data_IF_817736845239
#
_entry.id   IF_817736845239
#
_cell.length_a   1.000
_cell.length_b   1.000
_cell.length_c   1.000
_cell.angle_alpha   90.00
_cell.angle_beta   90.00
_cell.angle_gamma   90.00
#
_symmetry.space_group_name_H-M   'P 1'
#
loop_
_entity.id
_entity.type
_entity.pdbx_description
1 polymer ?
#
# COMPACT_ATOMS: atom_id res chain seq x y z
N UNK A 1 -0.18 32.94 12.62
CA UNK A 1 0.31 32.38 11.74
C UNK A 1 1.33 31.59 11.74
N UNK A 2 1.55 30.35 12.15
CA UNK A 2 2.77 29.34 12.57
C UNK A 2 2.38 28.82 11.37
N UNK A 3 3.76 28.91 10.80
CA UNK A 3 3.92 27.84 9.58
C UNK A 3 4.42 26.68 9.95
N UNK A 4 3.31 25.68 9.45
CA UNK A 4 3.47 24.23 10.00
C UNK A 4 4.83 23.75 9.00
N UNK A 5 5.65 23.50 9.71
CA UNK A 5 6.57 22.73 9.15
C UNK A 5 6.42 21.21 8.67
N UNK A 6 5.83 21.51 7.53
CA UNK A 6 5.69 20.08 6.97
C UNK A 6 7.09 18.81 6.44
N UNK A 7 7.21 18.06 6.68
CA UNK A 7 8.72 17.66 6.53
C UNK A 7 9.38 17.61 5.29
N UNK A 8 10.11 18.70 4.94
CA UNK A 8 10.98 19.28 4.17
C UNK A 8 12.43 18.11 4.19
N UNK A 9 12.60 17.21 4.53
CA UNK A 9 14.04 16.87 4.70
C UNK A 9 14.84 15.62 3.83
N UNK A 10 15.53 16.04 3.06
CA UNK A 10 16.83 15.47 2.43
C UNK A 10 17.09 14.22 2.90
N UNK A 11 16.87 12.87 2.82
CA UNK A 11 17.50 11.53 2.94
C UNK A 11 18.87 11.51 2.44
N UNK A 12 20.16 11.51 2.50
CA UNK A 12 21.30 11.25 2.03
C UNK A 12 21.78 9.92 1.98
N UNK A 13 21.57 8.92 1.01
CA UNK A 13 21.62 8.10 0.80
C UNK A 13 22.59 7.43 -0.73
N UNK A 14 22.86 6.08 -0.70
CA UNK A 14 23.24 5.81 -1.44
C UNK A 14 21.92 4.77 -2.35
N UNK A 15 22.02 5.23 -3.94
CA UNK A 15 20.49 4.81 -4.77
C UNK A 15 21.23 4.24 -6.28
N UNK A 16 20.93 2.89 -5.65
CA UNK A 16 21.37 1.68 -7.45
C UNK A 16 20.64 2.58 -8.25
N UNK A 17 21.22 2.31 -9.44
CA UNK A 17 20.31 2.99 -10.98
C UNK A 17 21.44 1.65 -11.47
N UNK A 18 20.33 0.96 -11.72
CA UNK A 18 19.96 -0.39 -12.68
C UNK A 18 19.89 -0.20 -14.08
N UNK A 19 20.86 -1.11 -14.95
CA UNK A 19 21.05 -0.60 -16.24
C UNK A 19 20.31 -1.82 -16.68
N UNK A 20 19.30 -2.15 -17.06
CA UNK A 20 18.47 -3.40 -17.00
C UNK A 20 18.01 -3.02 -18.98
N UNK A 21 17.87 -4.76 -19.05
CA UNK A 21 17.02 -5.25 -20.72
C UNK A 21 16.04 -6.46 -20.00
N UNK A 22 14.74 -5.71 -20.14
CA UNK A 22 13.78 -7.08 -19.69
C UNK A 22 13.89 -6.71 -18.14
N UNK A 23 13.33 -8.34 -17.61
CA UNK A 23 13.91 -8.59 -16.54
C UNK A 23 15.58 -8.72 -15.56
N UNK A 24 16.42 -8.40 -16.53
CA UNK A 24 17.64 -8.47 -16.98
C UNK A 24 18.68 -7.52 -16.53
N UNK A 25 18.95 -7.35 -15.18
CA UNK A 25 19.77 -6.43 -14.91
C UNK A 25 21.50 -6.76 -15.35
N UNK A 26 21.74 -5.62 -15.94
CA UNK A 26 23.39 -5.88 -17.17
C UNK A 26 24.48 -5.12 -15.96
N UNK A 27 23.89 -4.14 -15.14
CA UNK A 27 25.18 -3.29 -14.03
C UNK A 27 24.10 -2.69 -13.51
N UNK A 28 24.72 -2.56 -12.38
CA UNK A 28 24.09 -1.77 -11.00
C UNK A 28 25.21 -0.56 -10.92
N UNK A 29 24.77 0.77 -11.01
CA UNK A 29 25.67 1.74 -10.39
C UNK A 29 25.31 2.95 -9.37
N UNK A 30 25.62 3.11 -8.42
CA UNK A 30 25.41 3.44 -7.02
C UNK A 30 26.08 4.88 -7.02
N UNK A 31 24.91 6.05 -7.00
CA UNK A 31 24.91 7.08 -6.83
C UNK A 31 24.81 7.75 -5.49
N UNK A 32 25.60 8.63 -5.27
CA UNK A 32 24.95 9.62 -3.58
C UNK A 32 23.94 10.21 -3.57
N UNK A 33 22.82 10.51 -3.70
CA UNK A 33 21.94 11.29 -3.61
C UNK A 33 20.90 11.84 -2.85
N UNK A 34 20.21 12.96 -2.49
CA UNK A 34 19.37 13.56 -1.60
C UNK A 34 17.78 13.05 -2.42
N UNK A 35 17.51 12.44 -1.01
CA UNK A 35 16.18 11.64 -1.09
C UNK A 35 15.23 12.17 -0.79
N UNK A 36 14.20 12.55 -1.07
CA UNK A 36 13.01 12.82 -0.96
C UNK A 36 11.99 11.72 -1.71
N UNK A 37 10.69 11.82 -0.50
CA UNK A 37 9.49 11.17 -0.93
C UNK A 37 8.46 12.02 -1.04
N UNK A 38 7.73 12.21 -1.91
CA UNK A 38 6.17 12.83 -1.75
C UNK A 38 4.75 11.82 -1.39
N UNK A 39 4.49 11.81 -0.28
CA UNK A 39 3.62 10.92 0.12
C UNK A 39 1.99 11.58 0.27
N UNK A 40 0.87 10.76 0.03
CA UNK A 40 -0.15 11.36 -0.06
C UNK A 40 -0.89 12.46 0.53
N UNK A 41 -0.18 12.89 1.62
CA UNK A 41 -0.23 13.88 2.56
C UNK A 41 -0.10 15.31 2.51
N UNK A 42 0.92 14.78 1.09
CA UNK A 42 1.81 15.89 0.71
C UNK A 42 0.63 17.17 -0.01
N UNK A 43 0.68 18.86 0.01
CA UNK A 43 -0.39 19.65 -0.46
C UNK A 43 0.24 20.04 -2.06
N UNK A 44 1.39 19.88 -2.31
CA UNK A 44 2.04 20.15 -3.55
C UNK A 44 0.79 20.20 -4.54
N UNK A 45 0.82 20.91 -5.36
CA UNK A 45 0.17 20.70 -6.39
C UNK A 45 0.91 19.71 -7.88
N UNK A 46 0.04 18.90 -8.43
CA UNK A 46 0.58 18.56 -9.08
C UNK A 46 1.69 19.35 -10.55
N UNK A 47 2.93 19.41 -10.83
CA UNK A 47 3.58 19.65 -11.88
C UNK A 47 3.37 19.57 -13.22
N UNK A 48 3.37 20.64 -14.32
CA UNK A 48 3.48 20.33 -15.72
C UNK A 48 4.80 20.35 -16.07
N UNK A 49 5.49 20.85 -15.43
CA UNK A 49 7.05 20.56 -15.64
C UNK A 49 8.37 20.40 -14.90
N UNK A 50 8.66 19.26 -14.60
CA UNK A 50 9.41 18.66 -13.97
C UNK A 50 10.85 19.54 -13.95
N UNK A 51 11.61 20.42 -12.72
CA UNK A 51 12.68 21.26 -12.63
C UNK A 51 13.37 20.65 -11.53
N UNK A 52 14.36 20.37 -11.72
CA UNK A 52 15.79 20.56 -10.20
C UNK A 52 15.24 21.32 -9.32
N UNK A 53 15.08 20.74 -8.27
CA UNK A 53 15.20 21.51 -6.76
C UNK A 53 16.31 22.92 -6.73
N UNK A 54 15.73 23.61 -6.29
CA UNK A 54 16.71 24.76 -5.90
C UNK A 54 17.45 24.73 -4.50
N UNK A 55 17.26 23.29 -3.91
CA UNK A 55 17.93 22.79 -2.95
C UNK A 55 19.46 22.59 -3.22
N UNK A 56 20.30 23.43 -2.12
CA UNK A 56 22.13 22.99 -2.31
C UNK A 56 22.12 21.61 -2.78
N UNK A 57 23.24 21.23 -3.82
CA UNK A 57 23.63 19.82 -3.32
C UNK A 57 24.59 20.26 -2.00
N UNK A 58 24.55 18.72 -1.20
CA UNK A 58 25.55 18.23 -0.78
C UNK A 58 26.49 17.90 -1.31
N UNK A 59 28.08 18.36 -0.38
CA UNK A 59 29.47 18.25 -1.18
C UNK A 59 29.42 17.26 -1.83
N UNK A 60 29.39 15.84 -1.85
CA UNK A 60 28.87 14.29 -1.66
C UNK A 60 28.35 13.75 -2.75
N UNK A 61 26.73 14.79 -2.83
CA UNK A 61 25.89 14.05 -3.79
C UNK A 61 26.17 14.85 -5.11
N UNK A 62 25.66 13.35 -5.73
CA UNK A 62 25.67 13.75 -7.60
C UNK A 62 24.03 14.49 -7.72
N UNK A 63 22.93 14.50 -7.40
CA UNK A 63 22.35 15.05 -7.50
C UNK A 63 20.76 14.33 -6.87
N UNK A 64 19.72 14.87 -6.92
CA UNK A 64 18.24 14.62 -6.10
C UNK A 64 17.46 13.32 -6.39
N UNK A 65 17.07 12.72 -5.99
CA UNK A 65 15.89 11.54 -6.20
C UNK A 65 14.50 12.16 -5.32
N UNK A 66 13.86 12.19 -5.97
CA UNK A 66 11.90 12.06 -5.96
C UNK A 66 11.29 11.47 -6.03
N UNK A 67 10.62 10.88 -5.21
CA UNK A 67 9.47 9.71 -5.38
C UNK A 67 8.65 10.62 -5.42
N UNK A 68 7.44 10.13 -6.14
CA UNK A 68 6.29 10.20 -6.42
C UNK A 68 5.60 11.77 -6.21
N UNK A 69 6.31 12.44 -7.26
CA UNK A 69 6.11 13.09 -7.72
C UNK A 69 4.56 13.50 -8.49
N UNK A 70 3.70 14.09 -8.23
CA UNK A 70 2.63 14.81 -9.31
C UNK A 70 2.65 15.17 -10.20
N UNK A 71 1.97 14.27 -11.01
CA UNK A 71 2.41 14.90 -12.58
C UNK A 71 0.90 15.12 -13.36
N UNK A 72 1.06 16.61 -14.44
CA UNK A 72 -0.08 16.45 -14.92
C UNK A 72 -0.45 16.10 -16.34
N UNK A 73 0.82 15.45 -16.66
CA UNK A 73 1.53 15.10 -18.50
C UNK A 73 2.15 13.98 -17.91
N UNK A 74 2.20 13.17 -19.07
CA UNK A 74 3.34 12.17 -19.36
C UNK A 74 4.99 12.97 -19.92
N UNK A 75 5.65 12.55 -19.26
CA UNK A 75 6.94 13.13 -19.04
C UNK A 75 8.23 12.03 -19.85
N UNK A 76 9.18 12.69 -20.78
CA UNK A 76 9.92 11.85 -21.64
C UNK A 76 11.08 10.98 -19.92
N UNK A 77 10.76 10.06 -20.63
CA UNK A 77 12.10 8.82 -19.52
C UNK A 77 13.31 9.66 -19.46
N UNK A 78 13.97 9.96 -20.68
CA UNK A 78 15.32 10.64 -20.05
C UNK A 78 15.31 11.82 -21.00
N UNK A 79 15.59 13.47 -20.36
CA UNK A 79 15.63 14.50 -20.52
C UNK A 79 17.05 15.27 -19.99
N UNK A 80 17.17 16.37 -20.73
CA UNK A 80 18.46 16.94 -20.26
C UNK A 80 17.94 18.33 -19.90
N UNK A 81 18.46 18.83 -18.74
CA UNK A 81 17.57 20.15 -18.10
C UNK A 81 18.55 21.01 -17.32
N UNK A 82 18.96 22.08 -17.98
CA UNK A 82 19.84 22.66 -16.93
C UNK A 82 21.49 21.68 -17.30
N UNK A 83 21.86 22.16 -16.08
CA UNK A 83 23.37 21.23 -15.33
C UNK A 83 22.81 19.66 -15.15
N UNK A 84 21.67 19.34 -15.24
CA UNK A 84 21.13 18.03 -14.77
C UNK A 84 20.36 17.40 -15.54
N UNK A 85 20.77 16.07 -15.51
CA UNK A 85 19.76 14.96 -16.34
C UNK A 85 18.32 14.29 -15.80
N UNK A 86 17.61 14.50 -16.34
CA UNK A 86 16.37 14.05 -15.36
C UNK A 86 15.97 12.73 -15.97
N UNK A 87 15.99 11.77 -15.11
CA UNK A 87 15.90 10.28 -15.72
C UNK A 87 14.53 10.12 -14.69
N UNK A 88 13.32 9.69 -15.36
CA UNK A 88 12.36 8.89 -14.66
C UNK A 88 12.36 7.65 -14.59
N UNK A 89 12.72 6.69 -14.12
CA UNK A 89 12.24 5.43 -14.48
C UNK A 89 11.21 4.71 -14.17
N UNK A 90 9.73 5.41 -13.90
CA UNK A 90 8.74 4.80 -14.02
C UNK A 90 7.66 6.12 -13.55
N UNK A 91 6.59 6.03 -14.19
CA UNK A 91 5.25 7.15 -14.10
C UNK A 91 3.79 5.97 -14.21
N UNK A 92 3.34 6.30 -13.20
CA UNK A 92 2.18 5.26 -12.99
C UNK A 92 0.92 6.20 -12.30
N UNK A 93 -0.13 5.44 -12.61
CA UNK A 93 -1.44 5.87 -11.50
C UNK A 93 -1.29 5.40 -10.23
N UNK A 94 -0.77 6.16 -9.63
CA UNK A 94 -1.29 6.04 -8.32
C UNK A 94 -3.01 5.86 -7.54
N UNK A 95 -3.40 4.62 -7.09
CA UNK A 95 -4.97 4.76 -6.76
C UNK A 95 -5.33 4.29 -5.50
N UNK A 96 -5.66 5.03 -4.76
CA UNK A 96 -5.96 5.64 -3.46
C UNK A 96 -7.43 6.03 -2.47
N UNK A 97 -7.97 5.84 -1.75
CA UNK A 97 -8.84 6.29 -1.52
C UNK A 97 -8.73 7.42 -0.08
N UNK A 98 -9.79 8.62 -0.57
CA UNK A 98 -9.54 9.61 0.39
C UNK A 98 -10.64 9.25 1.49
N UNK A 99 -10.14 8.94 2.63
CA UNK A 99 -10.70 8.29 4.19
C UNK A 99 -11.53 9.24 5.26
N UNK A 100 -11.16 10.45 4.54
CA UNK A 100 -11.75 11.96 5.42
C UNK A 100 -13.32 11.90 4.65
N UNK A 101 -13.57 11.39 3.72
CA UNK A 101 -15.12 11.33 3.19
C UNK A 101 -15.70 10.13 4.20
N UNK A 102 -17.01 10.31 4.22
CA UNK A 102 -17.91 9.02 5.13
C UNK A 102 -17.54 7.61 3.80
N UNK A 103 -18.10 6.55 4.71
CA UNK A 103 -18.16 5.75 3.83
C UNK A 103 -19.53 5.50 2.34
N UNK A 104 -20.24 6.04 3.33
CA UNK A 104 -21.66 6.24 2.41
C UNK A 104 -21.17 7.60 1.26
N UNK A 105 -20.91 8.24 1.22
CA UNK A 105 -19.99 9.09 0.07
C UNK A 105 -19.04 8.30 -0.78
N UNK A 106 -17.91 7.39 -0.34
CA UNK A 106 -17.44 6.36 -0.92
C UNK A 106 -18.28 5.63 -1.57
N UNK A 107 -19.02 5.37 -0.92
CA UNK A 107 -20.09 4.04 -1.62
C UNK A 107 -20.82 4.79 -2.93
N UNK A 108 -21.25 5.83 -2.89
CA UNK A 108 -21.76 6.40 -4.04
C UNK A 108 -21.40 6.66 -5.20
N UNK A 109 -19.69 6.53 -5.20
CA UNK A 109 -18.65 6.48 -6.49
C UNK A 109 -18.85 5.60 -7.56
N UNK A 110 -19.61 3.93 -6.38
CA UNK A 110 -19.47 3.11 -7.15
C UNK A 110 -21.24 2.72 -8.09
N UNK A 111 -21.13 2.49 -9.23
CA UNK A 111 -22.80 2.26 -10.14
C UNK A 111 -23.43 1.53 -9.37
N UNK A 112 -24.91 1.33 -9.28
CA UNK A 112 -25.67 0.48 -8.82
C UNK A 112 -25.54 -0.87 -8.89
N UNK A 113 -25.04 -1.29 -10.39
CA UNK A 113 -24.05 -2.21 -10.81
C UNK A 113 -23.14 -2.43 -9.98
N UNK A 114 -22.27 -2.08 -9.58
CA UNK A 114 -21.00 -2.66 -8.86
C UNK A 114 -21.67 -2.92 -7.53
N UNK A 115 -22.24 -2.20 -6.72
CA UNK A 115 -22.89 -1.82 -5.58
C UNK A 115 -23.41 -3.27 -5.60
N UNK A 116 -24.61 -3.46 -6.32
CA UNK A 116 -25.28 -4.69 -6.37
C UNK A 116 -24.92 -5.86 -6.41
N UNK A 117 -23.30 -5.56 -7.36
CA UNK A 117 -22.74 -7.26 -7.35
C UNK A 117 -21.77 -7.66 -6.11
N UNK A 118 -21.21 -6.14 -5.41
CA UNK A 118 -20.48 -6.48 -3.75
C UNK A 118 -21.90 -7.27 -2.96
N UNK A 119 -22.97 -6.30 -2.73
CA UNK A 119 -23.76 -7.15 -1.88
C UNK A 119 -24.32 -8.18 -1.86
N UNK A 120 -24.50 -8.97 -3.52
CA UNK A 120 -24.84 -10.23 -4.32
C UNK A 120 -23.40 -11.24 -3.59
N UNK A 121 -22.16 -10.69 -3.97
CA UNK A 121 -21.10 -11.69 -3.09
C UNK A 121 -21.23 -11.85 -1.57
N UNK A 122 -21.27 -11.16 -0.84
CA UNK A 122 -21.45 -10.97 0.40
C UNK A 122 -22.52 -11.96 0.98
N UNK A 123 -23.58 -11.63 0.37
CA UNK A 123 -24.96 -12.57 0.77
C UNK A 123 -24.76 -13.76 0.64
N UNK A 124 -24.46 -14.40 -0.86
CA UNK A 124 -23.87 -15.56 -1.45
C UNK A 124 -22.83 -15.96 -0.37
N UNK A 125 -21.97 -15.75 0.00
CA UNK A 125 -20.76 -15.91 0.78
C UNK A 125 -21.67 -16.00 2.16
N UNK A 126 -22.54 -15.19 3.05
CA UNK A 126 -23.13 -15.11 4.40
C UNK A 126 -23.58 -16.78 3.80
N UNK A 127 -24.51 -16.90 3.26
CA UNK A 127 -25.72 -18.22 2.79
C UNK A 127 -24.66 -19.35 2.84
N UNK A 128 -23.34 -19.28 1.99
CA UNK A 128 -22.37 -20.70 2.44
C UNK A 128 -22.03 -20.90 3.91
N UNK A 129 -21.94 -19.29 4.24
CA UNK A 129 -21.45 -19.36 5.64
C UNK A 129 -22.22 -20.43 7.02
N UNK A 130 -23.52 -20.26 6.46
CA UNK A 130 -24.76 -21.00 7.14
C UNK A 130 -25.69 -19.67 7.69
N UNK A 131 -25.23 -18.77 7.45
CA UNK A 131 -25.79 -17.46 7.65
C UNK A 131 -25.20 -16.11 8.28
N UNK A 132 -24.10 -15.89 8.60
CA UNK A 132 -23.25 -15.12 8.99
C UNK A 132 -22.01 -15.59 8.70
N UNK A 133 -21.24 -14.43 8.56
CA UNK A 133 -20.07 -14.28 7.79
C UNK A 133 -18.76 -14.29 9.10
N UNK A 134 -17.97 -14.47 9.32
CA UNK A 134 -16.84 -14.59 10.50
C UNK A 134 -15.69 -14.25 10.10
N UNK A 135 -15.02 -13.31 10.51
CA UNK A 135 -13.87 -12.26 10.57
C UNK A 135 -13.67 -11.36 11.82
N UNK A 136 -12.19 -11.26 12.27
CA UNK A 136 -11.94 -10.66 12.79
C UNK A 136 -10.63 -9.60 12.52
N UNK A 137 -10.65 -8.61 13.37
CA UNK A 137 -9.51 -7.51 13.06
C UNK A 137 -8.15 -7.46 13.76
N UNK A 138 -7.34 -7.33 13.93
CA UNK A 138 -6.23 -7.60 14.73
C UNK A 138 -5.52 -6.37 14.93
N UNK A 139 -5.31 -5.64 16.08
CA UNK A 139 -4.53 -4.34 15.96
C UNK A 139 -3.45 -4.33 17.04
N UNK A 140 -3.72 -5.33 18.26
CA UNK A 140 -2.56 -5.04 19.21
C UNK A 140 -1.35 -6.00 19.21
N UNK A 141 -0.41 -5.74 19.76
CA UNK A 141 0.66 -6.65 19.85
C UNK A 141 0.31 -8.16 20.15
N UNK A 142 -0.60 -8.50 21.32
CA UNK A 142 -1.33 -9.70 22.00
C UNK A 142 -1.50 -10.40 20.86
N UNK A 143 -2.23 -9.37 20.04
CA UNK A 143 -3.09 -9.93 18.77
C UNK A 143 -2.58 -10.43 17.29
N UNK A 144 -1.11 -9.92 17.17
CA UNK A 144 -0.10 -9.90 16.19
C UNK A 144 0.37 -11.57 15.96
N UNK A 145 0.28 -12.07 16.78
CA UNK A 145 1.26 -13.46 16.55
C UNK A 145 0.05 -14.63 15.82
N UNK A 146 -1.13 -14.48 16.53
CA UNK A 146 -2.70 -14.74 16.63
C UNK A 146 -2.82 -14.72 14.12
N UNK A 147 -3.08 -13.40 14.19
CA UNK A 147 -2.87 -12.63 12.85
C UNK A 147 -1.93 -13.33 11.80
N UNK A 148 -0.27 -13.35 12.70
CA UNK A 148 0.30 -13.64 11.52
C UNK A 148 0.67 -15.39 11.17
N UNK A 149 -0.22 -16.37 12.39
CA UNK A 149 -0.61 -17.15 12.37
C UNK A 149 -1.45 -18.11 10.84
N UNK A 150 -2.36 -17.00 11.16
CA UNK A 150 -3.89 -17.19 10.46
C UNK A 150 -3.53 -17.03 8.63
N UNK A 151 -2.98 -15.58 8.64
CA UNK A 151 -2.49 -14.99 7.50
C UNK A 151 -1.26 -15.83 6.82
N UNK A 152 -0.55 -16.40 7.65
CA UNK A 152 0.60 -17.52 7.26
C UNK A 152 0.32 -18.66 5.90
N UNK A 153 -0.94 -19.29 7.24
CA UNK A 153 -2.10 -20.44 6.76
C UNK A 153 -2.53 -20.11 5.04
N UNK A 154 -3.06 -18.62 5.12
CA UNK A 154 -4.00 -18.84 3.96
C UNK A 154 -2.70 -18.39 2.71
N UNK A 155 -1.27 -17.67 3.45
CA UNK A 155 -0.59 -16.81 2.22
C UNK A 155 0.45 -18.50 1.72
N UNK A 156 0.39 -18.94 2.06
CA UNK A 156 1.04 -20.42 1.84
C UNK A 156 0.11 -21.15 0.66
N UNK A 157 -1.22 -21.29 0.51
CA UNK A 157 -2.04 -21.66 -0.24
C UNK A 157 -2.12 -20.57 -1.44
N UNK A 158 -2.25 -19.35 -0.77
CA UNK A 158 -2.11 -18.48 -1.92
C UNK A 158 -0.81 -18.30 -2.79
N UNK A 159 0.16 -18.47 -2.30
CA UNK A 159 1.63 -18.63 -3.11
C UNK A 159 1.95 -20.00 -3.77
N UNK A 160 1.12 -21.35 -3.56
CA UNK A 160 1.69 -22.51 -3.65
C UNK A 160 0.90 -22.13 -5.67
N UNK A 161 -0.71 -21.62 -5.51
CA UNK A 161 -1.04 -20.99 -6.87
C UNK A 161 -0.48 -19.83 -7.73
N UNK A 162 0.17 -19.00 -7.02
CA UNK A 162 0.79 -17.54 -7.74
C UNK A 162 1.88 -18.29 -7.14
N UNK A 163 2.87 -18.31 -8.67
CA UNK A 163 4.45 -18.11 -8.50
C UNK A 163 4.93 -17.16 -8.68
N UNK A 164 5.09 -15.91 -7.97
CA UNK A 164 5.21 -14.41 -7.48
C UNK A 164 5.47 -14.73 -6.45
N UNK A 165 6.55 -13.98 -5.81
CA UNK A 165 7.00 -13.39 -4.55
C UNK A 165 6.56 -12.83 -3.76
N UNK A 166 5.26 -12.36 -3.53
CA UNK A 166 4.57 -11.31 -3.40
C UNK A 166 3.76 -12.02 -2.09
N UNK A 167 3.91 -13.30 -1.28
CA UNK A 167 3.44 -13.81 -0.06
C UNK A 167 3.95 -12.63 1.71
N UNK A 168 2.90 -12.81 2.46
CA UNK A 168 3.60 -12.52 3.38
C UNK A 168 5.04 -12.89 3.91
N UNK A 169 5.85 -11.79 4.17
CA UNK A 169 7.35 -13.00 4.27
C UNK A 169 7.11 -13.80 6.21
N UNK A 170 7.91 -15.35 5.82
CA UNK A 170 7.92 -16.03 7.46
C UNK A 170 8.88 -15.94 7.87
N UNK A 171 8.84 -15.05 8.29
CA UNK A 171 10.66 -14.65 8.84
C UNK A 171 10.09 -14.26 10.96
N UNK A 172 11.21 -14.11 11.83
CA UNK A 172 11.04 -13.90 12.75
C UNK A 172 11.35 -12.21 12.88
N UNK A 173 11.62 -11.89 12.06
CA UNK A 173 12.11 -10.11 11.96
C UNK A 173 10.68 -9.39 11.35
N UNK A 174 10.50 -10.46 10.52
CA UNK A 174 8.90 -9.80 10.03
C UNK A 174 7.34 -10.00 11.45
N UNK A 175 8.03 -10.83 12.02
CA UNK A 175 6.93 -10.76 13.14
C UNK A 175 7.50 -9.96 14.53
N UNK A 176 8.70 -9.44 14.24
CA UNK A 176 9.26 -8.70 15.27
C UNK A 176 8.79 -7.34 14.98
N UNK A 177 9.12 -6.51 13.69
CA UNK A 177 8.71 -5.76 13.12
C UNK A 177 7.00 -5.32 13.10
N UNK A 178 6.43 -6.64 12.84
CA UNK A 178 4.62 -6.35 13.03
C UNK A 178 4.47 -5.81 14.56
N UNK A 179 4.61 -6.74 14.96
CA UNK A 179 4.16 -6.36 16.92
C UNK A 179 5.07 -5.14 17.05
N UNK A 180 5.87 -4.29 16.54
CA UNK A 180 6.64 -2.81 17.09
C UNK A 180 5.49 -1.67 16.68
N UNK A 181 5.37 -2.24 15.65
CA UNK A 181 3.86 -1.53 14.38
C UNK A 181 2.60 -1.28 15.62
N UNK A 182 1.89 -2.70 15.73
CA UNK A 182 1.55 -2.96 16.50
C UNK A 182 1.11 -1.77 18.23
N UNK A 183 2.65 -2.10 18.42
CA UNK A 183 2.58 -1.40 19.44
C UNK A 183 2.46 0.43 19.78
N UNK A 184 2.61 1.00 18.30
CA UNK A 184 2.39 1.64 17.91
C UNK A 184 1.29 2.39 17.45
N UNK A 185 0.40 1.39 17.37
CA UNK A 185 -0.73 1.68 16.28
C UNK A 185 -1.13 1.16 15.25
N UNK A 186 0.28 1.03 14.48
CA UNK A 186 0.71 1.57 13.42
C UNK A 186 0.36 0.19 12.30
N UNK A 187 -0.65 -0.49 12.52
CA UNK A 187 -1.00 -1.55 11.74
C UNK A 187 -2.47 -2.10 11.72
N UNK A 188 -3.25 -2.50 10.96
CA UNK A 188 -4.37 -3.20 11.10
C UNK A 188 -3.84 -4.23 10.16
N UNK A 189 -5.04 -5.71 10.57
CA UNK A 189 -4.83 -7.16 10.09
C UNK A 189 -6.33 -7.55 10.05
N UNK A 190 -6.47 -8.00 8.93
CA UNK A 190 -8.21 -8.43 8.92
C UNK A 190 -8.13 -10.14 8.43
N UNK A 191 -8.71 -11.03 8.78
CA UNK A 191 -8.67 -12.35 8.58
C UNK A 191 -10.48 -12.48 8.12
N UNK A 192 -10.61 -13.63 7.11
CA UNK A 192 -11.80 -14.03 7.23
C UNK A 192 -11.48 -15.15 7.19
N UNK A 193 -12.90 -15.49 8.03
CA UNK A 193 -12.78 -17.31 8.27
C UNK A 193 -14.40 -17.84 7.13
N UNK A 194 -13.87 -19.05 7.30
CA UNK A 194 -15.50 -19.91 6.86
C UNK A 194 -15.09 -21.42 8.11
N UNK A 195 -16.02 -20.87 9.46
CA UNK A 195 -16.15 -21.78 10.25
C UNK A 195 -14.34 -21.50 11.03
N UNK A 196 -13.71 -22.73 11.42
CA UNK A 196 -12.73 -21.87 12.02
C UNK A 196 -11.59 -21.65 11.05
N UNK A 197 -11.22 -21.83 9.81
CA UNK A 197 -10.34 -22.46 8.66
C UNK A 197 -10.31 -20.23 8.22
N UNK A 198 -9.39 -19.70 8.63
CA UNK A 198 -8.86 -18.51 7.65
C UNK A 198 -8.95 -18.95 6.57
N UNK A 199 -9.35 -17.96 5.33
CA UNK A 199 -9.87 -18.61 3.82
C UNK A 199 -9.57 -16.91 2.95
N UNK A 200 -9.19 -15.55 4.15
CA UNK A 200 -8.13 -14.62 3.13
C UNK A 200 -8.13 -13.39 4.69
N UNK A 201 -6.66 -13.05 4.53
CA UNK A 201 -6.19 -12.06 4.61
C UNK A 201 -5.91 -10.45 4.19
N UNK A 202 -5.68 -9.31 4.53
CA UNK A 202 -5.52 -8.39 4.47
C UNK A 202 -4.65 -7.71 5.78
N UNK A 203 -3.18 -7.03 5.43
CA UNK A 203 -2.05 -6.35 6.13
C UNK A 203 -1.98 -5.68 5.97
N UNK A 204 -2.09 -4.17 6.76
CA UNK A 204 -2.54 -3.06 6.48
C UNK A 204 -1.70 -1.94 7.58
N UNK A 205 0.17 -1.71 7.34
CA UNK A 205 0.59 -1.29 8.06
C UNK A 205 0.44 0.58 7.52
N UNK A 206 0.73 1.38 9.04
CA UNK A 206 0.07 2.54 9.08
C UNK A 206 1.24 3.92 8.96
N UNK A 207 1.38 4.51 7.94
CA UNK A 207 2.54 5.67 7.93
C UNK A 207 1.63 7.17 7.71
N UNK A 208 2.05 8.30 8.58
CA UNK A 208 1.25 9.34 8.58
C UNK A 208 -0.11 9.39 8.62
N UNK A 209 -0.93 8.53 9.13
CA UNK A 209 -2.12 8.51 9.00
C UNK A 209 -2.35 7.98 7.13
N UNK A 210 -2.01 7.08 6.88
CA UNK A 210 -2.19 6.81 5.43
C UNK A 210 -1.86 5.25 5.50
N UNK A 211 -2.60 4.25 5.25
CA UNK A 211 -3.05 2.95 5.22
C UNK A 211 -2.62 2.41 4.08
N UNK A 212 -1.46 1.62 3.90
CA UNK A 212 -1.19 0.39 2.68
C UNK A 212 -1.56 -0.54 2.71
N UNK A 213 -2.00 -0.69 1.04
CA UNK A 213 -2.52 -2.17 0.84
C UNK A 213 -1.11 -3.24 0.81
N UNK A 214 -0.37 -3.37 2.14
CA UNK A 214 0.98 -3.88 2.57
C UNK A 214 1.16 -5.49 1.68
N UNK A 215 -0.14 -6.55 2.43
CA UNK A 215 -0.01 -7.94 1.99
C UNK A 215 -1.54 -8.43 1.96
N UNK A 216 -1.66 -9.29 1.11
CA UNK A 216 -3.02 -9.88 0.71
C UNK A 216 -3.16 -10.86 0.68
N UNK A 217 -3.95 -12.10 0.70
CA UNK A 217 -4.31 -13.61 0.26
C UNK A 217 -5.64 -14.02 0.17
N UNK A 218 -5.62 -15.21 -0.06
CA UNK A 218 -6.79 -15.64 -0.30
C UNK A 218 -7.03 -17.00 -0.81
N UNK A 219 -7.59 -18.43 0.28
CA UNK A 219 -7.27 -19.38 -0.25
C UNK A 219 -8.52 -19.82 -1.20
N UNK A 220 -7.80 -20.43 -2.85
CA UNK A 220 -8.28 -20.50 -3.81
C UNK A 220 -9.80 -20.98 -4.22
N UNK A 221 -9.57 -22.41 -3.12
CA UNK A 221 -10.49 -23.33 -3.07
C UNK A 221 -11.75 -22.00 -3.06
N UNK A 222 -11.90 -20.94 -2.41
CA UNK A 222 -12.74 -20.24 -2.27
C UNK A 222 -12.79 -19.30 -3.25
N UNK A 223 -12.32 -19.15 -4.24
CA UNK A 223 -12.47 -18.12 -5.12
C UNK A 223 -14.06 -17.85 -5.98
N UNK A 224 -14.81 -18.89 -5.84
CA UNK A 224 -15.99 -18.68 -6.39
C UNK A 224 -16.99 -17.96 -5.27
N UNK A 225 -16.59 -17.82 -4.04
CA UNK A 225 -17.17 -16.71 -3.45
C UNK A 225 -16.30 -15.34 -3.14
N UNK A 226 -15.67 -15.08 -3.56
CA UNK A 226 -14.85 -13.88 -4.21
C UNK A 226 -14.29 -13.39 -2.48
N UNK A 227 -13.81 -14.46 -1.94
CA UNK A 227 -13.66 -13.89 -0.38
C UNK A 227 -12.39 -12.88 0.26
N UNK A 228 -11.76 -12.32 -0.57
CA UNK A 228 -10.76 -12.05 -1.09
C UNK A 228 -11.56 -10.12 -1.29
N UNK A 229 -12.40 -9.80 -1.92
CA UNK A 229 -12.96 -9.26 -2.04
C UNK A 229 -14.20 -9.01 -0.97
N UNK A 230 -14.98 -9.94 -0.30
CA UNK A 230 -15.48 -9.59 0.80
C UNK A 230 -14.48 -8.70 1.73
N UNK A 231 -13.75 -9.36 2.40
CA UNK A 231 -12.80 -9.10 3.31
C UNK A 231 -12.53 -7.38 3.10
N UNK A 232 -11.92 -7.31 1.70
CA UNK A 232 -11.25 -5.63 1.75
C UNK A 232 -13.10 -4.86 1.82
N UNK A 233 -13.92 -5.40 1.63
CA UNK A 233 -14.96 -4.48 1.95
C UNK A 233 -15.04 -4.31 2.96
N UNK A 234 -15.17 -5.45 3.92
CA UNK A 234 -15.46 -5.70 5.20
C UNK A 234 -14.27 -4.61 6.19
N UNK A 235 -13.54 -4.74 5.85
CA UNK A 235 -12.19 -4.04 6.18
C UNK A 235 -12.11 -2.76 5.87
N UNK A 236 -12.61 -1.93 4.54
CA UNK A 236 -12.83 -0.49 4.05
C UNK A 236 -14.14 -0.15 5.01
N UNK A 237 -14.91 -0.75 5.35
CA UNK A 237 -16.11 -0.43 6.16
C UNK A 237 -15.82 -0.04 7.64
N UNK A 238 -14.89 -1.03 8.42
CA UNK A 238 -14.45 -0.83 9.50
C UNK A 238 -13.31 0.15 9.48
N UNK A 239 -12.86 0.88 8.76
CA UNK A 239 -11.23 1.36 8.71
C UNK A 239 -12.31 3.21 8.74
N UNK A 240 -12.96 2.76 7.92
CA UNK A 240 -13.79 4.26 7.95
C UNK A 240 -14.63 4.49 8.99
N UNK A 241 -15.44 3.41 9.65
CA UNK A 241 -15.86 3.90 11.29
C UNK A 241 -14.87 4.13 11.82
N UNK A 242 -13.51 3.57 11.74
CA UNK A 242 -12.47 3.96 13.05
C UNK A 242 -11.95 5.58 12.92
N UNK A 243 -12.26 5.86 11.45
CA UNK A 243 -12.55 7.58 11.31
C UNK A 243 -11.03 8.43 11.77
N UNK A 244 -9.85 7.44 11.68
CA UNK A 244 -8.52 7.78 11.93
C UNK A 244 -7.45 8.16 11.18
N UNK A 245 -7.85 7.75 9.47
CA UNK A 245 -7.16 7.78 8.77
C UNK A 245 -7.08 9.10 7.69
N UNK A 246 -6.24 9.24 6.84
CA UNK A 246 -6.53 10.31 5.71
C UNK A 246 -6.46 9.51 5.02
N UNK A 247 -6.03 8.43 4.10
CA UNK A 247 -5.68 8.12 3.11
C UNK A 247 -5.52 6.10 2.82
N UNK A 248 -6.28 5.20 2.12
CA UNK A 248 -5.96 4.09 2.02
C UNK A 248 -5.08 3.84 0.56
N UNK A 249 -4.02 3.71 0.71
CA UNK A 249 -2.89 3.35 -0.88
C UNK A 249 -3.04 2.08 -1.06
N UNK A 250 -3.35 2.19 -2.58
CA UNK A 250 -2.97 0.95 -3.26
C UNK A 250 -1.90 0.45 -4.10
N UNK A 251 -0.90 1.45 -3.69
CA UNK A 251 0.64 1.05 -4.21
C UNK A 251 1.40 0.66 -3.66
#
# INVERSE_FOLDING_TARGET
MEETSLNKDWNYQQVPIKIQIGDKVLFTYKLWLQVREIDLDDNTPPVSKLTPPSDSLHSNSQGFLVRSIRVVDEHPVLQKQQDYISYIPSQYLRYYIDMQQSFAEYKSKFSSKTRSTLNRKARKYTEYCGGSISWKVYKSVEEMPEFFQYARTVSKVTYQEKLLDAGLPDTNEFLHKMKLLAKQGHIRGFILFHQEKPVSYLYCPISNGILIYGFLGYDPNYMNYSVGTILQWLALEYLFQEGSFLFFDFT
#
